data_IF_209013192971
#
_entry.id   IF_209013192971
#
_cell.length_a   1.000
_cell.length_b   1.000
_cell.length_c   1.000
_cell.angle_alpha   90.00
_cell.angle_beta   90.00
_cell.angle_gamma   90.00
#
_symmetry.space_group_name_H-M   'P 1'
#
loop_
_entity.id
_entity.type
_entity.pdbx_description
1 polymer ?
#
# COMPACT_ATOMS: atom_id res chain seq x y z
N UNK A 1 19.82 5.10 11.06
CA UNK A 1 19.00 4.87 9.81
C UNK A 1 19.89 5.82 8.55
N UNK A 2 20.97 4.84 7.46
CA UNK A 2 21.05 5.99 6.50
C UNK A 2 20.22 5.89 5.61
N UNK A 3 20.15 7.44 4.51
CA UNK A 3 19.01 8.00 3.73
C UNK A 3 18.88 6.89 2.34
N UNK A 4 20.09 6.16 2.39
CA UNK A 4 20.04 5.12 1.24
C UNK A 4 19.39 3.99 1.43
N UNK A 5 19.53 3.16 2.85
CA UNK A 5 18.83 2.13 3.14
C UNK A 5 16.90 2.37 3.35
N UNK A 6 16.84 3.77 3.81
CA UNK A 6 15.84 4.20 4.06
C UNK A 6 14.80 4.24 2.94
N UNK A 7 15.39 4.36 1.69
CA UNK A 7 15.41 4.72 0.69
C UNK A 7 15.10 4.09 -0.41
N UNK A 8 15.92 2.32 -0.32
CA UNK A 8 15.87 1.28 -0.88
C UNK A 8 14.46 0.23 0.13
N UNK A 9 14.27 0.26 1.90
CA UNK A 9 13.07 -0.22 2.05
C UNK A 9 11.56 1.01 1.29
N UNK A 10 11.75 1.65 1.21
CA UNK A 10 10.28 2.59 0.65
C UNK A 10 10.44 1.92 -0.59
N UNK A 11 11.29 1.99 -1.55
CA UNK A 11 11.44 1.49 -3.09
C UNK A 11 10.91 -0.19 -3.33
N UNK A 12 11.46 -0.95 -1.88
CA UNK A 12 11.08 -2.04 -1.68
C UNK A 12 9.71 -2.02 -1.77
N UNK A 13 8.91 -1.90 -0.13
CA UNK A 13 8.00 -1.65 -0.54
C UNK A 13 6.60 -1.32 -1.25
N UNK A 14 7.23 -0.15 -2.19
CA UNK A 14 6.62 0.59 -3.32
C UNK A 14 6.47 -0.63 -4.21
N UNK A 15 7.62 -1.42 -4.63
CA UNK A 15 7.51 -2.56 -5.56
C UNK A 15 6.52 -3.62 -5.62
N UNK A 16 5.55 -3.73 -4.55
CA UNK A 16 4.71 -4.90 -4.78
C UNK A 16 3.73 -4.04 -5.29
N UNK A 17 3.39 -2.72 -5.59
CA UNK A 17 2.60 -2.56 -6.67
C UNK A 17 2.46 -2.85 -7.95
N UNK A 18 3.94 -2.89 -8.54
CA UNK A 18 4.50 -3.31 -10.10
C UNK A 18 3.94 -5.17 -9.89
N UNK A 19 4.61 -5.59 -9.09
CA UNK A 19 4.22 -7.52 -9.09
C UNK A 19 2.95 -7.65 -8.73
N UNK A 20 2.01 -6.99 -8.13
CA UNK A 20 0.62 -6.94 -8.04
C UNK A 20 -0.31 -6.89 -9.83
N UNK A 21 0.75 -5.99 -10.57
CA UNK A 21 0.16 -5.49 -12.04
C UNK A 21 0.85 -6.71 -12.15
N UNK A 22 2.03 -7.17 -12.37
CA UNK A 22 2.40 -7.91 -13.16
C UNK A 22 1.80 -9.76 -13.20
N UNK A 23 1.36 -9.70 -11.70
CA UNK A 23 0.93 -10.95 -11.45
C UNK A 23 -0.74 -10.64 -11.84
N UNK A 24 -1.64 -9.61 -12.06
CA UNK A 24 -2.45 -9.90 -12.94
C UNK A 24 -2.60 -9.96 -14.40
N UNK A 25 -1.48 -9.78 -15.02
CA UNK A 25 -1.33 -9.98 -16.27
C UNK A 25 -0.82 -11.56 -16.89
N UNK A 26 -0.25 -12.38 -15.70
CA UNK A 26 0.13 -13.59 -15.78
C UNK A 26 -1.21 -14.77 -15.50
N UNK A 27 -1.98 -14.15 -14.74
CA UNK A 27 -3.22 -14.94 -14.50
C UNK A 27 -4.63 -13.82 -13.63
N UNK A 28 -4.79 -13.59 -14.88
CA UNK A 28 -6.14 -12.68 -15.10
C UNK A 28 -7.58 -13.61 -14.59
N UNK A 29 -7.60 -14.52 -15.39
CA UNK A 29 -8.63 -15.47 -15.34
C UNK A 29 -8.76 -16.05 -13.41
N UNK A 30 -7.53 -16.08 -12.59
CA UNK A 30 -7.87 -16.19 -11.47
C UNK A 30 -8.34 -15.03 -10.44
N UNK A 31 -8.46 -13.97 -10.74
CA UNK A 31 -8.12 -12.37 -10.11
C UNK A 31 -9.97 -11.96 -9.98
N UNK A 32 -10.53 -12.43 -11.15
CA UNK A 32 -12.27 -12.41 -10.74
C UNK A 32 -13.15 -13.45 -10.00
N UNK A 33 -12.63 -14.64 -9.73
CA UNK A 33 -12.99 -15.15 -8.49
C UNK A 33 -12.46 -15.01 -7.26
N UNK A 34 -11.60 -14.83 -7.44
CA UNK A 34 -10.63 -14.33 -6.23
C UNK A 34 -10.77 -12.37 -5.45
N UNK A 35 -11.72 -12.11 -6.18
CA UNK A 35 -11.63 -10.22 -6.14
C UNK A 35 -12.34 -10.57 -4.26
N UNK A 36 -13.16 -10.99 -3.81
CA UNK A 36 -13.63 -11.48 -2.63
C UNK A 36 -12.49 -11.41 -1.63
N UNK A 37 -11.22 -12.36 -2.02
CA UNK A 37 -10.36 -12.80 -0.60
C UNK A 37 -9.45 -11.59 -0.95
N UNK A 38 -8.85 -11.12 -2.14
CA UNK A 38 -8.25 -10.22 -2.10
C UNK A 38 -8.58 -8.53 -1.56
N UNK A 39 -10.33 -8.27 -1.29
CA UNK A 39 -10.97 -7.42 -0.59
C UNK A 39 -10.53 -7.71 0.90
N UNK A 40 -10.71 -9.03 1.04
CA UNK A 40 -10.49 -9.44 2.51
C UNK A 40 -9.20 -9.06 3.46
N UNK A 41 -8.48 -9.62 2.05
CA UNK A 41 -6.77 -9.89 2.28
C UNK A 41 -5.98 -8.31 2.37
N UNK A 42 -6.68 -7.08 1.80
CA UNK A 42 -6.22 -5.95 1.90
C UNK A 42 -6.48 -5.19 3.17
N UNK A 43 -7.74 -5.73 3.98
CA UNK A 43 -8.37 -4.96 5.25
C UNK A 43 -7.55 -5.84 6.12
N UNK A 44 -7.42 -7.03 5.81
CA UNK A 44 -6.43 -7.42 6.76
C UNK A 44 -4.92 -7.29 7.31
N UNK A 45 -4.62 -6.72 5.92
CA UNK A 45 -3.25 -6.49 6.34
C UNK A 45 -3.08 -5.24 6.49
N UNK A 46 -4.30 -4.40 5.98
CA UNK A 46 -4.01 -2.88 7.20
C UNK A 46 -4.22 -3.07 8.36
N UNK A 47 -5.31 -3.90 8.94
CA UNK A 47 -5.16 -3.97 10.25
C UNK A 47 -3.99 -4.40 11.13
N UNK A 48 -3.20 -5.57 10.42
CA UNK A 48 -2.14 -5.92 10.64
C UNK A 48 -0.80 -5.13 11.27
N UNK A 49 -0.61 -4.47 9.69
CA UNK A 49 0.16 -2.88 9.95
C UNK A 49 0.12 -1.74 11.11
N UNK A 50 -1.64 -1.58 11.10
CA UNK A 50 -1.86 -0.74 12.12
C UNK A 50 -1.83 -1.53 13.81
N UNK A 51 -1.92 -2.83 14.02
CA UNK A 51 -1.60 -3.20 15.25
C UNK A 51 -0.34 -3.37 15.38
N UNK A 52 0.69 -3.53 14.19
CA UNK A 52 1.98 -3.45 14.91
C UNK A 52 2.66 -2.35 14.76
N UNK A 53 2.14 -1.15 14.51
CA UNK A 53 2.43 0.01 14.75
C UNK A 53 1.91 0.38 16.24
N UNK A 54 0.62 0.14 16.88
CA UNK A 54 0.62 0.82 17.82
C UNK A 54 1.07 -0.09 19.11
N UNK A 55 1.10 -1.42 18.93
CA UNK A 55 2.07 -2.02 19.75
C UNK A 55 3.55 -1.67 20.25
N UNK A 56 4.14 -1.63 19.09
CA UNK A 56 5.46 -0.79 19.07
C UNK A 56 5.78 0.62 19.05
N UNK A 57 4.39 1.61 18.85
CA UNK A 57 4.99 3.04 19.20
C UNK A 57 3.87 3.27 20.68
N UNK A 58 4.92 4.50 21.33
CA UNK A 58 4.11 4.61 22.66
C UNK A 58 2.54 5.41 22.30
N UNK A 59 1.83 5.20 22.96
CA UNK A 59 0.26 6.19 22.87
C UNK A 59 0.31 7.07 23.48
N UNK A 60 0.51 8.03 22.09
CA UNK A 60 0.36 9.58 21.75
C UNK A 60 -1.24 9.55 21.20
N UNK A 61 -1.43 10.39 21.06
CA UNK A 61 -2.74 11.29 20.39
C UNK A 61 -3.20 10.89 18.97
N UNK A 62 -1.52 11.13 18.12
CA UNK A 62 -1.25 11.10 17.09
C UNK A 62 -1.76 9.68 16.42
N UNK A 63 -1.01 8.68 17.22
CA UNK A 63 -1.37 7.05 16.36
C UNK A 63 -2.73 6.70 16.78
N UNK A 64 -3.82 7.14 17.46
CA UNK A 64 -5.01 7.07 17.89
C UNK A 64 -5.70 7.47 16.43
N UNK A 65 -5.42 8.87 16.37
CA UNK A 65 -6.68 9.64 15.57
C UNK A 65 -6.26 8.78 14.31
N UNK A 66 -4.88 8.61 13.77
CA UNK A 66 -4.43 8.25 12.46
C UNK A 66 -5.20 6.78 12.46
N UNK A 67 -4.61 5.85 13.33
CA UNK A 67 -6.15 4.77 13.39
C UNK A 67 -7.16 5.22 12.93
N UNK A 68 -8.44 6.14 14.09
CA UNK A 68 -9.33 6.22 13.66
C UNK A 68 -9.93 6.28 11.78
N UNK A 69 -8.76 7.07 11.39
CA UNK A 69 -9.01 7.75 10.40
C UNK A 69 -9.34 6.01 9.01
N UNK A 70 -7.87 5.93 9.67
CA UNK A 70 -8.10 4.63 8.49
C UNK A 70 -9.01 3.89 8.93
N UNK A 71 -9.38 3.01 10.03
CA UNK A 71 -10.41 2.18 9.81
C UNK A 71 -11.54 2.99 9.39
N UNK A 72 -11.81 3.91 9.63
CA UNK A 72 -13.28 4.75 8.66
C UNK A 72 -13.07 4.96 7.59
N UNK A 73 -11.86 4.55 7.21
CA UNK A 73 -11.57 4.56 5.69
C UNK A 73 -11.71 3.40 5.44
N UNK A 74 -11.50 2.25 5.88
CA UNK A 74 -11.44 1.17 5.42
C UNK A 74 -12.69 0.40 5.62
N UNK A 75 -13.38 1.02 6.78
CA UNK A 75 -14.73 -0.18 7.22
C UNK A 75 -15.85 0.61 5.81
N UNK A 76 -15.96 1.62 5.46
CA UNK A 76 -17.09 2.49 4.81
C UNK A 76 -16.69 2.65 3.41
N UNK A 77 -15.19 2.88 2.51
CA UNK A 77 -15.79 2.02 1.12
C UNK A 77 -14.48 0.91 0.49
N UNK A 78 -14.95 0.27 -0.85
CA UNK A 78 -13.80 -0.41 -1.12
C UNK A 78 -13.02 0.43 -2.09
N UNK A 79 -13.68 1.79 -2.75
CA UNK A 79 -12.64 2.83 -3.56
C UNK A 79 -11.70 3.29 -2.81
N UNK A 80 -11.54 3.17 -1.01
CA UNK A 80 -10.70 4.10 -0.65
C UNK A 80 -8.80 3.77 -0.24
N UNK A 81 -9.41 2.23 -0.39
CA UNK A 81 -8.19 1.47 -0.31
C UNK A 81 -6.70 1.87 -1.11
N UNK A 82 -7.19 2.57 -2.56
CA UNK A 82 -6.17 3.30 -3.40
C UNK A 82 -5.27 4.74 -2.80
N UNK A 83 -6.36 5.23 -2.10
CA UNK A 83 -6.32 6.41 -1.45
C UNK A 83 -5.65 6.46 0.01
N UNK A 84 -5.47 5.40 0.48
CA UNK A 84 -5.12 5.09 1.85
C UNK A 84 -3.40 5.11 1.49
N UNK A 85 -3.05 4.11 0.53
CA UNK A 85 -1.71 3.56 -0.05
C UNK A 85 -0.95 4.70 0.47
N UNK A 86 -1.23 5.75 -0.16
CA UNK A 86 0.33 7.15 0.16
C UNK A 86 0.49 7.24 1.63
N UNK A 87 -0.83 7.26 2.85
CA UNK A 87 -0.53 7.02 4.37
C UNK A 87 0.32 6.34 5.12
N UNK A 88 0.94 5.13 3.95
CA UNK A 88 1.04 4.16 4.37
C UNK A 88 3.04 4.27 4.16
N UNK A 89 2.95 6.31 3.84
CA UNK A 89 4.39 6.60 3.64
C UNK A 89 4.80 7.24 5.18
N UNK A 90 3.72 7.82 5.41
CA UNK A 90 3.76 8.24 7.05
C UNK A 90 4.04 6.94 7.86
N UNK A 91 3.52 5.74 8.11
CA UNK A 91 3.60 4.76 8.75
C UNK A 91 4.90 4.17 8.69
N UNK A 92 5.49 3.86 7.43
CA UNK A 92 7.26 3.80 7.15
C UNK A 92 7.90 4.74 7.89
N UNK A 93 7.89 6.20 7.75
CA UNK A 93 8.46 7.15 8.24
C UNK A 93 8.44 7.03 10.13
N UNK A 94 6.92 6.88 10.31
CA UNK A 94 6.89 6.98 11.82
C UNK A 94 7.76 5.91 12.31
N UNK A 95 7.90 4.34 11.71
CA UNK A 95 8.35 3.30 11.97
C UNK A 95 10.11 3.45 12.22
N UNK A 96 10.53 4.70 11.80
CA UNK A 96 11.84 4.88 11.76
C UNK A 96 12.86 4.22 13.10
N UNK A 97 12.23 4.74 13.70
CA UNK A 97 12.85 4.83 15.46
C UNK A 97 13.17 3.24 15.87
N UNK A 98 12.18 2.63 15.07
CA UNK A 98 13.01 0.32 15.32
C UNK A 98 12.67 0.20 14.28
N UNK A 99 13.59 -0.11 14.02
CA UNK A 99 14.18 -1.05 12.58
C UNK A 99 13.77 -2.34 12.21
N UNK A 100 13.01 -3.01 13.90
CA UNK A 100 12.46 -4.56 13.53
C UNK A 100 10.88 -3.82 13.32
N UNK A 101 10.17 -3.00 13.38
CA UNK A 101 8.84 -2.42 12.92
C UNK A 101 9.08 -2.05 11.34
N UNK A 102 10.19 -1.58 11.15
CA UNK A 102 10.47 -0.75 10.07
C UNK A 102 10.05 -1.58 8.59
N UNK A 103 11.04 -2.93 9.33
CA UNK A 103 11.10 -4.04 8.47
C UNK A 103 9.60 -4.87 8.01
N UNK A 104 9.05 -5.22 9.21
CA UNK A 104 7.64 -5.79 9.17
C UNK A 104 6.73 -4.88 8.45
N UNK A 105 6.52 -3.65 8.89
CA UNK A 105 5.78 -2.76 8.20
C UNK A 105 5.87 -2.65 6.08
N UNK A 106 7.41 -2.73 6.33
CA UNK A 106 7.77 -2.33 4.66
C UNK A 106 7.51 -3.85 3.85
N UNK A 107 7.51 -4.58 4.88
CA UNK A 107 7.32 -6.18 4.01
C UNK A 107 5.59 -6.01 3.90
N UNK A 108 4.91 -5.67 5.01
CA UNK A 108 2.90 -5.73 4.96
C UNK A 108 2.77 -5.26 3.84
N UNK A 109 3.39 -3.95 3.85
CA UNK A 109 2.74 -2.83 2.32
C UNK A 109 3.24 -3.50 1.01
N UNK A 110 4.62 -4.30 1.03
CA UNK A 110 4.97 -4.58 -0.15
C UNK A 110 3.69 -5.71 -0.43
N UNK A 111 3.25 -6.49 0.50
CA UNK A 111 2.12 -7.50 0.19
C UNK A 111 0.80 -6.60 0.07
N UNK A 112 0.06 -5.65 0.84
CA UNK A 112 -0.58 -4.72 0.25
C UNK A 112 -1.16 -4.05 -0.78
N UNK A 113 0.22 -4.03 -1.67
CA UNK A 113 0.86 -3.49 -3.03
C UNK A 113 0.29 -4.26 -3.83
N UNK A 114 0.96 -5.63 -3.67
CA UNK A 114 0.48 -6.55 -4.47
C UNK A 114 -0.92 -6.79 -4.78
N UNK A 115 -1.45 -6.55 -3.73
CA UNK A 115 -3.32 -6.72 -3.60
C UNK A 115 -4.49 -6.06 -4.17
N UNK A 116 -3.64 -4.52 -3.76
CA UNK A 116 -4.17 -3.27 -4.47
C UNK A 116 -3.76 -3.42 -5.73
N UNK A 117 -2.80 -3.42 -6.40
CA UNK A 117 -2.27 -3.42 -7.47
C UNK A 117 -2.93 -4.59 -8.38
N UNK A 118 -3.23 -5.50 -8.11
CA UNK A 118 -4.35 -6.99 -8.86
C UNK A 118 -5.89 -6.62 -8.78
N UNK A 119 -6.44 -5.90 -7.77
CA UNK A 119 -7.58 -5.30 -7.85
C UNK A 119 -8.17 -3.91 -8.53
N UNK A 120 -6.97 -2.96 -8.62
CA UNK A 120 -7.40 -2.37 -9.86
C UNK A 120 -7.65 -2.57 -11.20
N UNK A 121 -6.64 -3.37 -11.63
CA UNK A 121 -6.39 -4.30 -12.87
C UNK A 121 -8.13 -4.84 -13.19
N UNK A 122 -8.65 -5.78 -11.88
CA UNK A 122 -9.94 -6.52 -11.99
C UNK A 122 -11.08 -5.62 -12.69
N UNK A 123 -11.20 -4.67 -12.39
CA UNK A 123 -12.01 -3.44 -11.81
C UNK A 123 -11.79 -2.61 -13.16
N UNK A 124 -10.57 -2.49 -14.36
CA UNK A 124 -10.43 -2.09 -15.34
C UNK A 124 -10.50 -2.90 -16.25
N UNK A 125 -10.16 -4.31 -16.23
CA UNK A 125 -10.38 -4.75 -17.52
C UNK A 125 -11.61 -5.25 -17.96
N UNK A 126 -12.97 -5.07 -17.14
CA UNK A 126 -14.22 -4.92 -17.87
C UNK A 126 -14.43 -3.47 -19.11
N UNK A 127 -13.64 -2.51 -18.45
CA UNK A 127 -14.02 -1.44 -19.55
C UNK A 127 -12.57 -1.34 -20.35
N UNK A 128 -11.54 -1.80 -20.79
CA UNK A 128 -10.85 -1.51 -22.16
C UNK A 128 -10.21 -2.83 -22.42
N UNK A 129 -10.87 -3.35 -23.85
CA UNK A 129 -10.18 -4.12 -24.81
C UNK A 129 -8.97 -3.96 -25.46
N UNK A 130 -8.52 -2.35 -25.24
CA UNK A 130 -7.56 -2.51 -26.04
C UNK A 130 -5.95 -2.50 -25.71
N UNK A 131 -4.71 -2.63 -26.25
CA UNK A 131 -3.45 -2.98 -25.69
C UNK A 131 -2.70 -1.78 -25.04
N UNK A 132 -3.16 -0.70 -25.72
CA UNK A 132 -3.10 0.66 -25.33
C UNK A 132 -3.50 0.74 -23.66
N UNK A 133 -4.81 0.30 -23.32
CA UNK A 133 -5.64 0.42 -22.07
C UNK A 133 -4.20 0.31 -21.22
N UNK A 134 -3.90 -1.09 -21.24
CA UNK A 134 -3.01 -1.98 -19.93
C UNK A 134 -1.34 -1.10 -19.42
N UNK A 135 -1.01 -0.30 -20.53
CA UNK A 135 0.08 0.71 -19.97
C UNK A 135 -0.32 1.90 -19.13
N UNK A 136 -1.79 2.50 -19.70
CA UNK A 136 -2.45 3.46 -19.27
C UNK A 136 -2.19 2.93 -17.67
N UNK A 137 -3.16 2.27 -17.58
CA UNK A 137 -3.70 1.23 -16.76
C UNK A 137 -2.33 1.04 -15.54
N UNK A 138 -0.94 0.79 -16.25
CA UNK A 138 -0.15 0.51 -14.92
C UNK A 138 0.46 2.34 -14.31
N UNK A 139 0.18 3.28 -15.44
CA UNK A 139 0.85 4.69 -15.45
C UNK A 139 -0.04 5.64 -14.11
N UNK A 140 -1.71 4.36 -14.51
CA UNK A 140 -2.48 5.52 -13.50
C UNK A 140 -2.29 5.03 -12.12
N UNK A 141 -2.26 3.55 -12.06
CA UNK A 141 -1.68 2.73 -10.60
C UNK A 141 -0.48 3.60 -9.83
N UNK A 142 0.34 4.07 -10.62
CA UNK A 142 1.89 4.19 -10.32
C UNK A 142 1.68 5.67 -9.92
N UNK A 143 0.44 7.06 -10.92
CA UNK A 143 0.58 7.91 -10.81
C UNK A 143 -0.13 8.09 -9.13
N UNK A 144 -1.25 7.37 -8.67
CA UNK A 144 -2.13 6.99 -7.73
C UNK A 144 -1.04 6.97 -6.16
N UNK A 145 -0.28 5.69 -6.47
CA UNK A 145 0.37 5.38 -5.33
C UNK A 145 1.97 6.46 -5.55
N UNK A 146 2.41 7.01 -6.70
CA UNK A 146 3.32 7.47 -6.37
C UNK A 146 3.55 8.66 -4.85
N UNK A 147 2.63 9.21 -4.50
CA UNK A 147 2.12 9.95 -3.62
C UNK A 147 3.02 9.41 -2.06
N UNK A 148 3.02 7.90 -2.36
CA UNK A 148 3.27 7.22 -1.14
C UNK A 148 5.26 7.59 -0.98
N UNK A 149 5.91 7.88 -2.17
CA UNK A 149 6.85 7.70 -2.46
C UNK A 149 7.65 9.10 -1.81
N UNK A 150 6.50 10.20 -2.55
CA UNK A 150 6.53 11.22 -2.06
C UNK A 150 6.77 11.84 -0.74
N UNK A 151 5.55 11.51 0.20
CA UNK A 151 5.27 11.48 1.49
C UNK A 151 6.74 10.87 2.28
N UNK A 152 7.45 9.64 1.97
CA UNK A 152 8.21 8.74 2.52
C UNK A 152 9.37 9.78 2.40
N UNK A 153 9.79 10.09 1.42
CA UNK A 153 10.99 10.90 1.36
C UNK A 153 11.31 12.06 2.20
N UNK A 154 9.98 12.83 1.74
CA UNK A 154 10.01 14.88 2.38
C UNK A 154 9.68 14.35 3.71
N UNK A 155 9.04 13.62 4.35
CA UNK A 155 9.35 13.47 5.75
C UNK A 155 10.19 12.50 6.03
N UNK A 156 11.00 11.96 5.29
CA UNK A 156 12.71 11.65 5.76
C UNK A 156 13.43 12.95 6.18
N UNK A 157 13.33 12.98 5.29
CA UNK A 157 14.41 15.09 5.21
C UNK A 157 14.08 15.87 6.52
N UNK A 158 12.82 15.59 7.11
CA UNK A 158 12.62 16.09 8.54
C UNK A 158 13.13 15.26 9.82
N UNK A 159 13.53 14.12 9.33
CA UNK A 159 14.38 13.47 10.49
C UNK A 159 16.31 13.56 10.68
#
# INVERSE_FOLDING_TARGET
MTFLQYLLILLTSFSGIIFGYVLSLIAPEELNPGKKYFEWLARFLVLLIMIFYIINTPLTIFPLLFLAIIILMVIFSREYLFYIYPLFGLVIWASLYNQQLLIIQSSLIFILGIVISSMYMVQHEKKEEIIGSKFNILLQILLRTFLFLVIGVLFFLFF
#
